data_IF_008549465767
#
_entry.id   IF_008549465767
#
_cell.length_a   1.000
_cell.length_b   1.000
_cell.length_c   1.000
_cell.angle_alpha   90.00
_cell.angle_beta   90.00
_cell.angle_gamma   90.00
#
_symmetry.space_group_name_H-M   'P 1'
#
loop_
_entity.id
_entity.type
_entity.pdbx_description
1 polymer ?
#
# COMPACT_ATOMS: atom_id res chain seq x y z
N UNK A 1 5.19 0.77 8.30
CA UNK A 1 6.57 0.46 9.65
C UNK A 1 7.26 1.66 8.88
N UNK A 2 7.92 2.19 9.88
CA UNK A 2 8.92 3.63 9.79
C UNK A 2 9.96 3.38 8.99
N UNK A 3 10.38 2.16 9.49
CA UNK A 3 11.62 1.75 8.59
C UNK A 3 11.60 1.61 7.64
N UNK A 4 10.69 0.98 6.77
CA UNK A 4 10.21 0.85 5.51
C UNK A 4 9.79 1.93 4.94
N UNK A 5 9.23 3.13 5.53
CA UNK A 5 9.20 4.80 4.22
C UNK A 5 10.11 5.61 4.43
N UNK A 6 11.23 5.35 5.69
CA UNK A 6 12.54 5.73 4.82
C UNK A 6 13.41 5.37 4.19
N UNK A 7 13.49 3.92 3.77
CA UNK A 7 14.13 3.31 2.64
C UNK A 7 13.25 3.48 2.01
N UNK A 8 11.54 3.48 1.75
CA UNK A 8 10.96 4.35 0.44
C UNK A 8 11.20 5.14 -0.49
N UNK A 9 12.36 6.08 -0.02
CA UNK A 9 12.35 7.68 0.20
C UNK A 9 11.35 8.58 0.40
N UNK A 10 10.28 8.44 1.67
CA UNK A 10 9.18 9.14 1.70
C UNK A 10 10.71 10.34 2.41
N UNK A 11 9.90 11.41 2.28
CA UNK A 11 10.37 12.77 3.30
C UNK A 11 10.44 12.63 4.64
N UNK A 12 11.30 12.56 5.48
CA UNK A 12 11.53 13.17 6.66
C UNK A 12 10.60 13.97 7.27
N UNK A 13 10.22 14.68 7.12
CA UNK A 13 9.02 15.56 7.40
C UNK A 13 7.57 15.04 7.58
N UNK A 14 7.45 13.96 6.92
CA UNK A 14 6.23 13.20 7.02
C UNK A 14 6.31 12.35 7.78
N UNK A 15 7.30 11.86 8.26
CA UNK A 15 7.56 10.91 9.05
C UNK A 15 7.80 11.05 10.65
N UNK A 16 8.13 12.34 10.63
CA UNK A 16 8.15 13.17 12.22
C UNK A 16 6.84 13.99 12.13
N UNK A 17 5.67 14.20 11.23
CA UNK A 17 4.55 13.89 11.48
C UNK A 17 3.49 13.20 12.32
N UNK A 18 4.14 11.81 11.02
CA UNK A 18 3.25 10.22 11.96
C UNK A 18 4.13 10.06 13.33
N UNK A 19 5.15 10.22 13.16
CA UNK A 19 5.66 9.86 14.45
C UNK A 19 4.93 10.79 16.03
N UNK A 20 4.64 11.56 15.73
CA UNK A 20 3.77 12.58 16.99
C UNK A 20 2.41 11.55 16.73
N UNK A 21 1.84 10.66 16.17
CA UNK A 21 0.85 10.16 16.67
C UNK A 21 1.03 9.06 16.79
N UNK A 22 2.30 8.39 16.53
CA UNK A 22 1.74 6.54 16.73
C UNK A 22 3.68 6.74 17.36
N UNK A 23 2.94 6.62 18.53
CA UNK A 23 4.12 6.19 19.69
C UNK A 23 4.45 4.44 19.73
N UNK A 24 5.62 4.14 19.84
CA UNK A 24 5.72 2.36 20.30
C UNK A 24 5.59 2.73 21.71
N UNK A 25 5.36 1.07 22.19
CA UNK A 25 4.23 0.22 21.06
C UNK A 25 2.58 1.03 20.80
N UNK A 26 2.42 0.34 19.72
CA UNK A 26 1.72 1.31 18.79
C UNK A 26 0.50 0.69 19.33
N UNK A 27 -0.46 1.81 19.83
CA UNK A 27 -2.51 1.08 19.63
C UNK A 27 -3.29 1.22 18.49
N UNK A 28 -4.00 0.43 18.19
CA UNK A 28 -5.09 0.66 17.07
C UNK A 28 -5.72 1.72 16.69
N UNK A 29 -5.94 2.57 17.61
CA UNK A 29 -6.41 3.65 17.75
C UNK A 29 -5.40 4.81 17.19
N UNK A 30 -4.04 4.61 17.46
CA UNK A 30 -2.89 5.44 16.93
C UNK A 30 -2.22 4.97 15.87
N UNK A 31 -2.58 3.27 15.57
CA UNK A 31 -2.51 2.99 14.39
C UNK A 31 -3.48 3.93 12.86
N UNK A 32 -4.80 4.07 13.27
CA UNK A 32 -5.84 4.33 12.61
C UNK A 32 -5.30 5.78 11.94
N UNK A 33 -5.06 6.72 13.46
CA UNK A 33 -5.11 8.19 13.30
C UNK A 33 -3.87 8.52 12.30
N UNK A 34 -2.68 7.88 12.76
CA UNK A 34 -1.37 8.22 11.50
C UNK A 34 -1.55 7.55 10.17
N UNK A 35 -2.76 6.47 9.98
CA UNK A 35 -2.58 6.00 8.53
C UNK A 35 -3.73 7.14 7.82
N UNK A 36 -4.53 7.67 8.74
CA UNK A 36 -4.62 9.17 7.65
C UNK A 36 -3.63 10.13 7.20
N UNK A 37 -2.72 10.48 7.43
CA UNK A 37 -1.62 11.22 7.28
C UNK A 37 -1.00 10.83 6.47
N UNK A 38 -1.07 9.23 5.62
CA UNK A 38 -0.19 8.42 4.88
C UNK A 38 -0.82 9.01 3.55
N UNK A 39 -0.10 9.79 2.73
CA UNK A 39 -1.04 9.81 1.55
C UNK A 39 -0.73 8.95 0.53
N UNK A 40 -2.10 8.82 -0.62
CA UNK A 40 -1.90 7.81 -1.42
C UNK A 40 -0.86 7.20 -2.58
N UNK A 41 -0.61 8.97 -2.73
CA UNK A 41 0.80 8.33 -3.90
C UNK A 41 2.10 7.79 -3.08
N UNK A 42 2.17 7.74 -1.44
CA UNK A 42 3.28 6.74 -1.03
C UNK A 42 2.53 5.38 -0.99
N UNK A 43 1.31 5.74 -0.54
CA UNK A 43 0.58 3.69 -0.71
C UNK A 43 1.01 3.16 -1.76
N UNK A 44 0.93 3.83 -3.40
CA UNK A 44 0.66 3.50 -4.67
C UNK A 44 2.35 3.30 -4.78
N UNK A 45 3.35 3.82 -4.06
CA UNK A 45 4.77 3.61 -4.39
C UNK A 45 5.23 2.07 -3.64
N UNK A 46 4.69 1.56 -2.99
CA UNK A 46 4.87 -0.03 -2.17
C UNK A 46 3.96 -1.00 -2.70
N UNK A 47 2.31 -0.34 -2.46
CA UNK A 47 1.43 -1.31 -2.73
C UNK A 47 0.55 -0.99 -4.14
N UNK A 48 0.19 -1.95 -4.35
CA UNK A 48 -1.14 -2.12 -5.41
C UNK A 48 -2.73 -2.41 -4.61
N UNK A 49 -2.99 -0.63 -4.37
CA UNK A 49 -4.09 -0.42 -3.58
C UNK A 49 -5.17 0.58 -4.15
N UNK A 50 -6.16 0.89 -3.67
CA UNK A 50 -7.41 0.71 -4.02
C UNK A 50 -8.45 0.25 -5.11
N UNK A 51 -8.77 1.31 -5.86
CA UNK A 51 -9.96 0.42 -7.03
C UNK A 51 -8.88 -0.64 -8.25
N UNK A 52 -10.25 -1.73 -8.65
CA UNK A 52 -9.84 -2.25 -9.43
C UNK A 52 -8.99 -2.01 -10.40
N UNK A 53 -9.24 -0.85 -10.94
CA UNK A 53 -8.13 -0.54 -12.08
C UNK A 53 -6.89 0.30 -12.02
N UNK A 54 -6.65 0.65 -10.81
CA UNK A 54 -5.25 1.11 -10.11
C UNK A 54 -4.27 0.36 -9.60
N UNK A 55 -5.02 -1.46 -9.12
CA UNK A 55 -4.86 -2.15 -8.96
C UNK A 55 -4.25 -3.15 -10.22
N UNK A 56 -4.98 -2.87 -11.20
CA UNK A 56 -4.32 -3.49 -12.26
C UNK A 56 -2.99 -2.86 -13.05
N UNK A 57 -3.26 -1.70 -13.34
CA UNK A 57 -1.93 -1.31 -13.56
C UNK A 57 -1.09 -1.09 -12.87
N UNK A 58 -1.10 -1.11 -11.27
CA UNK A 58 0.15 -0.94 -10.86
C UNK A 58 0.31 -2.83 -10.76
N UNK A 59 0.05 -3.08 -10.92
CA UNK A 59 0.37 -5.01 -11.10
C UNK A 59 0.90 -4.92 -12.67
N UNK A 60 0.39 -4.08 -13.69
CA UNK A 60 1.24 -4.08 -14.96
C UNK A 60 2.13 -3.26 -14.65
N UNK A 61 2.31 -2.54 -13.72
CA UNK A 61 3.91 -1.45 -13.49
C UNK A 61 5.04 -2.73 -13.60
N UNK A 62 4.86 -3.99 -12.14
CA UNK A 62 5.72 -4.73 -11.63
C UNK A 62 6.13 -5.39 -12.89
N UNK A 63 4.99 -6.58 -13.81
CA UNK A 63 5.29 -7.13 -14.63
C UNK A 63 6.21 -6.60 -15.46
N UNK A 64 5.64 -5.01 -16.21
CA UNK A 64 6.79 -5.16 -17.31
C UNK A 64 8.37 -4.30 -16.43
N UNK A 65 8.49 -3.97 -15.07
CA UNK A 65 9.84 -4.23 -14.26
C UNK A 65 10.20 -5.74 -14.04
N UNK A 66 10.14 -6.85 -14.80
CA UNK A 66 10.71 -8.07 -14.39
C UNK A 66 9.73 -9.06 -13.86
N UNK A 67 8.52 -8.69 -12.93
CA UNK A 67 7.88 -9.53 -12.10
C UNK A 67 7.70 -10.33 -12.94
N UNK A 68 7.92 -11.58 -12.69
CA UNK A 68 7.15 -12.75 -13.30
C UNK A 68 6.11 -13.55 -12.62
N UNK A 69 5.84 -13.32 -11.54
CA UNK A 69 4.31 -13.91 -10.91
C UNK A 69 4.39 -12.90 -9.45
N UNK A 70 2.67 -12.10 -9.64
CA UNK A 70 2.33 -11.37 -8.84
C UNK A 70 1.84 -12.30 -7.36
N UNK A 71 1.85 -12.20 -6.47
CA UNK A 71 1.18 -12.82 -5.32
C UNK A 71 0.59 -11.51 -4.66
N UNK A 72 -0.66 -11.14 -4.92
CA UNK A 72 -1.60 -10.71 -4.82
C UNK A 72 -2.04 -11.04 -3.11
N UNK A 73 -2.28 -10.34 -2.13
CA UNK A 73 -2.98 -10.73 -0.55
C UNK A 73 -3.89 -9.58 -0.47
N UNK A 74 -5.22 -10.39 -0.02
CA UNK A 74 -6.33 -9.88 0.30
C UNK A 74 -5.92 -8.95 1.51
N UNK A 75 -6.01 -7.20 1.35
CA UNK A 75 -6.63 -7.09 2.82
C UNK A 75 -7.43 -6.12 3.00
N UNK A 76 -8.15 -6.21 1.86
CA UNK A 76 -10.18 -5.44 1.90
C UNK A 76 -10.57 -6.94 2.75
N UNK A 77 -12.11 -6.50 3.21
CA UNK A 77 -12.94 -7.19 3.93
C UNK A 77 -13.90 -8.25 3.07
N UNK A 78 -13.36 -8.01 1.70
CA UNK A 78 -14.02 -8.90 0.54
C UNK A 78 -12.90 -9.25 -0.43
N UNK A 79 -12.67 -10.58 -0.05
CA UNK A 79 -11.60 -11.19 -0.54
C UNK A 79 -11.89 -11.44 -2.51
N UNK A 80 -13.77 -12.38 -2.14
CA UNK A 80 -13.86 -12.59 -3.47
C UNK A 80 -13.90 -11.30 -4.87
N UNK A 81 -14.00 -10.00 -4.02
CA UNK A 81 -13.64 -8.59 -5.36
C UNK A 81 -12.36 -8.79 -5.89
N UNK A 82 -11.49 -9.08 -4.72
CA UNK A 82 -9.74 -9.23 -5.60
C UNK A 82 -9.67 -10.45 -6.46
N UNK A 83 -10.21 -11.32 -5.89
CA UNK A 83 -10.35 -12.66 -7.29
C UNK A 83 -10.71 -12.35 -8.47
N UNK A 84 -12.21 -11.87 -8.41
CA UNK A 84 -12.92 -11.46 -9.90
C UNK A 84 -12.19 -10.34 -10.16
N UNK A 85 -11.65 -9.33 -9.75
CA UNK A 85 -10.64 -8.17 -10.33
C UNK A 85 -9.77 -8.65 -11.02
N UNK A 86 -9.11 -10.00 -11.45
CA UNK A 86 -7.81 -10.37 -11.83
C UNK A 86 -8.27 -11.62 -12.14
N UNK A 87 -9.11 -12.31 -12.20
CA UNK A 87 -9.84 -13.49 -12.80
C UNK A 87 -9.59 -14.04 -14.48
N UNK A 88 -10.09 -12.93 -15.01
CA UNK A 88 -9.88 -12.37 -16.90
C UNK A 88 -8.96 -11.39 -17.05
N UNK A 89 -8.08 -11.00 -16.32
CA UNK A 89 -7.11 -9.72 -16.28
C UNK A 89 -5.97 -10.35 -17.26
N UNK A 90 -5.42 -9.94 -18.27
CA UNK A 90 -4.38 -9.58 -18.78
C UNK A 90 -3.14 -8.39 -18.84
N UNK A 91 -2.09 -8.59 -18.41
CA UNK A 91 -1.41 -7.15 -18.47
C UNK A 91 -1.17 -6.79 -19.93
#
# INVERSE_FOLDING_TARGET
QPHIMKASGVPESLLDEIHQVLTWPATHDEVVAASRLVPDDIVQMICAAGTPDECREKVAEYLRHGCTCPILYPLGPNVELMIDTFADWTP
#
